data_IF_212844239557
#
_entry.id   IF_212844239557
#
_cell.length_a   1.000
_cell.length_b   1.000
_cell.length_c   1.000
_cell.angle_alpha   90.00
_cell.angle_beta   90.00
_cell.angle_gamma   90.00
#
_symmetry.space_group_name_H-M   'P 1'
#
loop_
_entity.id
_entity.type
_entity.pdbx_description
1 polymer ?
#
# COMPACT_ATOMS: atom_id res chain seq x y z
N UNK A 1 -63.12 14.73 -1.70
CA UNK A 1 -62.37 14.49 -2.17
C UNK A 1 -61.16 15.05 -0.90
N UNK A 2 -59.94 14.16 -0.97
CA UNK A 2 -59.04 14.41 -0.40
C UNK A 2 -58.64 13.82 1.30
N UNK A 3 -58.73 12.71 1.60
CA UNK A 3 -57.00 11.55 2.03
C UNK A 3 -56.71 12.82 3.37
N UNK A 4 -56.73 11.56 4.45
CA UNK A 4 -55.80 12.05 5.90
C UNK A 4 -55.62 10.72 5.35
N UNK A 5 -53.78 10.22 5.37
CA UNK A 5 -53.47 8.95 5.49
C UNK A 5 -52.59 9.06 6.22
N UNK A 6 -52.53 8.37 7.38
CA UNK A 6 -51.27 7.74 8.16
C UNK A 6 -49.97 7.73 7.96
N UNK A 7 -49.06 8.83 8.47
CA UNK A 7 -47.57 8.51 7.77
C UNK A 7 -46.77 7.78 9.49
N UNK A 8 -46.91 6.87 9.03
CA UNK A 8 -45.72 5.83 10.29
C UNK A 8 -45.54 4.94 9.08
N UNK A 9 -44.17 4.29 9.31
CA UNK A 9 -43.48 3.45 8.07
C UNK A 9 -42.33 4.21 7.30
N UNK A 10 -41.65 5.10 7.72
CA UNK A 10 -40.31 5.32 6.97
C UNK A 10 -39.31 5.08 7.99
N UNK A 11 -38.77 4.13 8.44
CA UNK A 11 -37.81 4.39 9.43
C UNK A 11 -37.16 2.87 9.53
N UNK A 12 -37.36 1.84 8.98
CA UNK A 12 -36.62 0.83 9.32
C UNK A 12 -36.21 -0.33 8.21
N UNK A 13 -35.65 0.27 7.17
CA UNK A 13 -34.87 -0.26 6.15
C UNK A 13 -33.22 0.09 6.42
N UNK A 14 -32.61 -0.37 7.51
CA UNK A 14 -31.22 -0.68 7.65
C UNK A 14 -31.09 -1.75 7.68
N UNK A 15 -31.65 -2.27 6.39
CA UNK A 15 -31.30 -3.74 6.15
C UNK A 15 -29.82 -3.89 5.89
N UNK A 16 -28.97 -4.53 6.74
CA UNK A 16 -28.28 -5.93 6.73
C UNK A 16 -26.76 -4.86 5.26
N UNK A 17 -25.85 -3.86 5.95
CA UNK A 17 -24.72 -4.27 5.12
C UNK A 17 -23.77 -5.36 5.73
N UNK A 18 -24.15 -6.34 4.28
CA UNK A 18 -23.44 -7.09 3.85
C UNK A 18 -21.62 -6.54 3.77
N UNK A 19 -21.46 -6.89 4.82
CA UNK A 19 -19.81 -7.07 4.63
C UNK A 19 -19.62 -7.94 3.72
N UNK A 20 -19.01 -7.79 2.58
CA UNK A 20 -18.78 -8.70 1.90
C UNK A 20 -17.14 -9.28 2.57
N UNK A 21 -17.42 -10.51 3.39
CA UNK A 21 -16.04 -11.24 3.14
C UNK A 21 -15.96 -12.17 2.16
N UNK A 22 -15.03 -11.02 1.24
CA UNK A 22 -14.61 -11.37 0.17
C UNK A 22 -12.94 -10.85 0.34
N UNK A 23 -11.79 -11.07 0.64
CA UNK A 23 -10.53 -10.93 0.13
C UNK A 23 -10.71 -9.79 -0.88
N UNK A 24 -11.22 -8.68 -0.64
CA UNK A 24 -10.54 -7.26 -1.82
C UNK A 24 -9.03 -8.05 -1.96
N UNK A 25 -9.19 -7.94 -3.43
CA UNK A 25 -7.49 -7.39 -3.89
C UNK A 25 -7.83 -6.00 -3.29
N UNK A 26 -6.82 -6.06 -2.63
CA UNK A 26 -6.28 -4.75 -2.37
C UNK A 26 -6.36 -4.04 -3.67
N UNK A 27 -6.44 -2.65 -4.24
CA UNK A 27 -5.96 -2.44 -5.35
C UNK A 27 -4.45 -1.76 -5.85
N UNK A 28 -4.31 -0.92 -6.38
CA UNK A 28 -3.35 -1.04 -6.92
C UNK A 28 -2.37 0.05 -5.75
N UNK A 29 -3.29 0.89 -4.81
CA UNK A 29 -2.44 1.04 -3.34
C UNK A 29 -2.66 1.10 -2.24
N UNK A 30 -1.75 0.98 -1.51
CA UNK A 30 -1.89 1.10 0.10
C UNK A 30 -1.52 2.43 0.64
N UNK A 31 -2.31 3.30 1.54
CA UNK A 31 -2.20 4.44 2.41
C UNK A 31 -1.87 4.41 3.72
N UNK A 32 -1.10 5.10 4.04
CA UNK A 32 -0.68 5.19 5.11
C UNK A 32 -2.15 5.34 6.50
N UNK A 33 -1.61 4.30 7.52
CA UNK A 33 -2.60 3.87 8.10
C UNK A 33 -2.92 2.43 8.39
N UNK A 34 -3.29 2.61 7.04
CA UNK A 34 -3.55 0.88 6.30
C UNK A 34 -2.09 0.05 6.45
N UNK A 35 -3.03 -1.04 7.19
CA UNK A 35 -1.48 -2.12 7.54
C UNK A 35 -1.95 -3.62 6.68
N UNK A 36 -0.97 -3.75 6.23
CA UNK A 36 -0.95 -5.38 6.00
C UNK A 36 -0.92 -6.18 7.09
N UNK A 37 -2.11 -7.32 6.71
CA UNK A 37 -1.92 -8.43 7.51
C UNK A 37 -1.51 -9.55 6.80
N UNK A 38 -0.90 -10.56 7.03
CA UNK A 38 -0.57 -11.69 6.62
C UNK A 38 -1.65 -12.73 5.76
N UNK A 39 -3.24 -12.04 5.75
CA UNK A 39 -4.04 -12.61 5.56
C UNK A 39 -5.08 -11.38 5.08
N UNK A 40 -4.87 -11.08 3.59
CA UNK A 40 -5.53 -9.27 2.95
C UNK A 40 -5.15 -9.27 1.72
N UNK A 41 -4.50 -9.79 1.01
CA UNK A 41 -4.41 -10.25 -0.37
C UNK A 41 -3.89 -8.92 -0.51
N UNK A 42 -2.43 -8.91 -1.61
CA UNK A 42 -1.64 -8.02 -2.25
C UNK A 42 -2.29 -7.00 -3.09
N UNK A 43 -1.29 -6.29 -3.38
CA UNK A 43 -1.79 -4.52 -4.35
C UNK A 43 -1.43 -5.37 -5.71
N UNK A 44 -2.31 -4.75 -6.59
CA UNK A 44 -2.25 -5.26 -7.85
C UNK A 44 -2.34 -4.17 -8.67
N UNK A 45 -1.42 -4.03 -9.48
CA UNK A 45 -1.16 -3.16 -11.02
C UNK A 45 -3.00 -3.07 -11.64
N UNK A 46 -3.01 -1.63 -12.07
CA UNK A 46 -4.25 -1.71 -12.92
C UNK A 46 -3.94 -2.29 -14.17
N UNK A 47 -3.43 -2.62 -14.84
CA UNK A 47 -3.11 -3.67 -15.80
C UNK A 47 -2.99 -5.15 -15.46
N UNK A 48 -3.19 -5.43 -14.23
CA UNK A 48 -3.22 -6.64 -13.36
C UNK A 48 -2.17 -7.52 -13.78
N UNK A 49 -0.71 -7.21 -14.28
CA UNK A 49 -0.09 -7.72 -14.87
C UNK A 49 1.01 -7.90 -13.94
N UNK A 50 1.17 -7.15 -12.54
CA UNK A 50 2.27 -6.75 -11.44
C UNK A 50 1.52 -7.01 -9.80
N UNK A 51 1.89 -7.94 -9.64
CA UNK A 51 1.40 -7.76 -7.88
C UNK A 51 2.71 -7.85 -6.74
N UNK A 52 2.39 -6.54 -5.31
CA UNK A 52 3.15 -6.75 -4.59
C UNK A 52 2.25 -7.43 -3.71
N UNK A 53 3.09 -8.17 -3.07
CA UNK A 53 2.17 -9.32 -1.71
C UNK A 53 3.33 -9.70 -0.51
N UNK A 54 2.89 -9.57 0.79
CA UNK A 54 3.42 -10.04 1.63
C UNK A 54 3.00 -11.37 2.03
N UNK A 55 3.90 -12.17 2.34
CA UNK A 55 3.70 -13.35 2.49
C UNK A 55 3.58 -13.81 4.13
N UNK A 56 3.19 -15.08 4.30
CA UNK A 56 3.28 -15.65 5.62
C UNK A 56 4.53 -16.04 6.11
N UNK A 57 5.58 -15.96 5.76
CA UNK A 57 6.81 -15.57 6.25
C UNK A 57 7.40 -14.13 6.68
N UNK A 58 7.26 -13.28 6.16
CA UNK A 58 7.35 -11.65 6.72
C UNK A 58 8.09 -11.47 5.31
N UNK A 59 8.02 -12.05 3.80
CA UNK A 59 8.99 -11.54 2.85
C UNK A 59 8.13 -10.87 1.64
N UNK A 60 7.87 -9.46 1.63
CA UNK A 60 7.88 -8.77 0.74
C UNK A 60 8.15 -8.91 -0.78
N UNK A 61 7.18 -8.72 -1.70
CA UNK A 61 7.56 -9.59 -2.68
C UNK A 61 6.85 -8.81 -4.25
N UNK A 62 7.71 -8.38 -5.48
CA UNK A 62 6.72 -8.17 -6.73
C UNK A 62 7.24 -9.13 -7.53
N UNK A 63 5.85 -9.31 -8.38
CA UNK A 63 6.01 -10.46 -9.39
C UNK A 63 4.81 -9.73 -10.40
N UNK A 64 5.69 -10.39 -11.34
CA UNK A 64 4.91 -10.24 -12.71
C UNK A 64 4.25 -11.63 -12.60
N UNK A 65 3.23 -11.70 -12.56
CA UNK A 65 1.82 -12.90 -12.54
C UNK A 65 1.91 -13.77 -13.70
N UNK A 66 1.90 -12.79 -14.69
CA UNK A 66 1.87 -13.54 -16.01
C UNK A 66 3.18 -14.19 -16.32
N UNK A 67 4.02 -13.67 -16.33
CA UNK A 67 5.12 -14.07 -16.49
C UNK A 67 5.93 -15.18 -15.21
N UNK A 68 5.30 -15.41 -14.25
CA UNK A 68 4.98 -15.91 -12.79
C UNK A 68 6.30 -15.98 -12.43
N UNK A 69 7.11 -14.63 -12.32
CA UNK A 69 8.24 -14.33 -11.76
C UNK A 69 8.29 -13.54 -10.69
N UNK A 70 9.18 -13.80 -9.69
CA UNK A 70 9.21 -12.54 -9.03
C UNK A 70 10.19 -11.84 -9.08
N UNK A 71 9.99 -10.58 -8.98
CA UNK A 71 11.01 -9.19 -9.84
C UNK A 71 12.03 -8.79 -8.90
N UNK A 72 11.07 -8.91 -7.47
CA UNK A 72 11.77 -8.03 -6.03
C UNK A 72 11.34 -9.01 -4.85
N UNK A 73 11.94 -9.09 -3.77
CA UNK A 73 11.71 -9.31 -2.66
C UNK A 73 13.08 -8.64 -1.46
N UNK A 74 11.96 -8.52 -0.60
CA UNK A 74 13.05 -7.91 1.11
C UNK A 74 13.62 -8.30 1.47
N UNK A 75 13.45 -10.18 1.44
CA UNK A 75 14.66 -10.93 1.91
C UNK A 75 14.40 -11.01 3.12
N UNK A 76 13.22 -10.60 4.07
CA UNK A 76 13.19 -10.69 5.32
C UNK A 76 12.51 -11.43 5.63
N UNK A 77 12.68 -12.98 5.65
CA UNK A 77 12.06 -14.06 5.70
C UNK A 77 12.38 -15.12 7.45
N UNK A 78 11.34 -14.45 7.87
CA UNK A 78 10.89 -14.76 9.14
C UNK A 78 9.32 -14.92 9.85
N UNK A 79 9.41 -16.05 10.35
CA UNK A 79 8.15 -16.43 10.72
C UNK A 79 7.78 -15.75 11.65
N UNK A 80 8.68 -14.78 12.71
CA UNK A 80 7.67 -13.35 13.35
C UNK A 80 7.20 -12.28 12.60
N UNK A 81 7.60 -12.18 11.19
CA UNK A 81 7.21 -10.83 11.22
C UNK A 81 6.04 -11.11 10.47
N UNK A 82 5.02 -10.65 10.66
CA UNK A 82 3.50 -9.89 9.75
C UNK A 82 2.74 -8.87 9.51
N UNK A 83 3.62 -8.20 9.67
CA UNK A 83 3.29 -6.67 9.67
C UNK A 83 3.95 -5.66 8.64
N UNK A 84 3.67 -5.56 7.50
CA UNK A 84 4.20 -4.23 6.67
C UNK A 84 3.03 -3.04 6.84
N UNK A 85 3.55 -2.03 6.81
CA UNK A 85 2.83 -0.90 6.75
C UNK A 85 3.99 0.55 6.21
N UNK A 86 3.22 1.43 6.08
CA UNK A 86 3.53 2.83 5.98
C UNK A 86 3.10 3.64 7.53
N UNK A 87 5.15 3.34 8.49
CA UNK A 87 4.45 4.45 9.51
C UNK A 87 4.42 5.63 9.64
N UNK A 88 3.45 5.98 9.91
CA UNK A 88 2.54 7.54 10.37
C UNK A 88 3.65 8.39 10.48
N UNK A 89 4.28 8.28 11.53
CA UNK A 89 5.13 9.59 11.75
C UNK A 89 6.35 9.41 10.72
N UNK A 90 7.05 8.46 10.88
CA UNK A 90 8.35 8.66 9.99
C UNK A 90 8.08 8.22 8.00
N UNK A 91 7.19 8.33 7.88
CA UNK A 91 6.57 8.01 6.27
C UNK A 91 7.11 7.02 5.34
N UNK A 92 8.06 6.38 6.52
CA UNK A 92 8.54 5.18 5.74
C UNK A 92 7.80 3.22 5.85
N UNK A 93 8.50 3.11 4.26
CA UNK A 93 7.38 1.89 4.44
C UNK A 93 8.25 0.60 5.59
N UNK A 94 7.97 0.16 6.05
CA UNK A 94 8.11 -1.08 7.09
C UNK A 94 7.77 -2.30 7.42
N UNK A 95 8.47 -3.21 7.68
CA UNK A 95 8.26 -4.84 7.99
C UNK A 95 8.74 -4.74 8.62
N UNK A 96 8.05 -5.40 9.71
CA UNK A 96 8.08 -5.87 11.35
C UNK A 96 7.70 -6.74 11.86
N UNK A 97 7.72 -7.01 13.15
CA UNK A 97 7.09 -7.99 14.45
C UNK A 97 5.67 -7.37 14.70
N UNK A 98 4.75 -8.47 15.47
CA UNK A 98 3.87 -7.30 16.14
C UNK A 98 4.20 -6.60 17.09
N UNK A 99 5.59 -6.16 17.77
CA UNK A 99 5.81 -5.49 19.22
C UNK A 99 6.62 -4.28 18.34
N UNK A 100 6.60 -4.08 16.76
CA UNK A 100 6.96 -3.28 16.20
C UNK A 100 8.40 -3.49 16.19
N UNK A 101 9.24 -4.09 15.99
CA UNK A 101 10.97 -4.38 16.06
C UNK A 101 10.93 -4.11 14.34
N UNK A 102 11.94 -3.51 13.76
CA UNK A 102 11.96 -3.51 12.56
C UNK A 102 12.81 -4.23 11.67
N UNK A 103 12.36 -5.50 11.13
CA UNK A 103 13.17 -5.98 10.21
C UNK A 103 13.67 -5.42 8.73
N UNK A 104 12.42 -4.48 8.28
CA UNK A 104 13.29 -3.67 7.36
C UNK A 104 12.63 -2.56 7.17
N UNK A 105 13.45 -1.54 6.53
CA UNK A 105 12.50 -0.17 6.67
C UNK A 105 12.95 0.59 4.94
N UNK A 106 12.20 1.13 4.48
CA UNK A 106 12.63 1.89 3.30
C UNK A 106 13.85 3.27 3.98
N UNK A 107 14.77 3.42 3.09
CA UNK A 107 15.55 4.20 3.07
C UNK A 107 15.27 5.08 1.76
N UNK A 108 13.90 6.30 2.38
CA UNK A 108 13.82 7.26 1.77
C UNK A 108 14.47 8.40 1.22
N UNK A 109 15.56 8.89 2.25
CA UNK A 109 17.13 9.60 1.82
C UNK A 109 18.06 9.30 1.28
N UNK A 110 18.40 7.87 1.32
CA UNK A 110 19.25 7.49 0.10
C UNK A 110 19.01 7.36 -1.31
N UNK A 111 17.53 6.90 -1.38
CA UNK A 111 17.13 6.65 -2.45
C UNK A 111 16.65 8.06 -3.18
N UNK A 112 16.54 8.97 -2.02
CA UNK A 112 15.73 10.34 -3.06
C UNK A 112 16.97 10.91 -3.13
N UNK A 113 18.04 11.21 -2.25
CA UNK A 113 19.65 11.60 -3.30
C UNK A 113 19.98 11.07 -4.00
N UNK A 114 19.74 9.81 -4.88
CA UNK A 114 19.84 8.77 -5.68
C UNK A 114 18.85 9.42 -6.84
N UNK A 115 17.89 9.65 -7.13
CA UNK A 115 16.46 9.65 -7.56
C UNK A 115 16.87 11.41 -7.80
N UNK A 116 16.54 12.53 -7.04
CA UNK A 116 16.65 13.80 -7.61
C UNK A 116 18.42 14.32 -7.82
N UNK A 117 19.34 13.18 -7.05
CA UNK A 117 20.89 14.10 -6.88
C UNK A 117 20.78 14.89 -5.52
N UNK A 118 21.81 14.85 -4.77
CA UNK A 118 22.06 15.20 -3.43
C UNK A 118 21.80 16.41 -3.62
N UNK A 119 21.51 17.64 -4.16
CA UNK A 119 21.55 18.85 -4.11
C UNK A 119 20.14 19.21 -4.17
N UNK A 120 19.32 18.18 -5.15
CA UNK A 120 17.87 18.46 -5.31
C UNK A 120 16.76 17.60 -4.28
N UNK A 121 17.00 17.08 -3.20
CA UNK A 121 15.93 16.13 -2.35
C UNK A 121 14.70 17.12 -1.79
N UNK A 122 13.43 17.06 -2.18
CA UNK A 122 12.52 17.54 -1.64
C UNK A 122 12.55 17.53 -0.21
N UNK A 123 12.26 18.51 0.93
CA UNK A 123 12.55 18.93 2.05
C UNK A 123 11.50 17.91 3.34
N UNK A 124 10.44 17.42 2.86
CA UNK A 124 10.04 16.52 3.43
C UNK A 124 9.86 14.75 2.62
N UNK A 125 10.08 13.83 3.35
CA UNK A 125 10.32 12.96 2.59
C UNK A 125 9.83 11.65 3.48
N UNK A 126 8.20 12.29 3.71
CA UNK A 126 7.75 11.10 4.41
C UNK A 126 6.57 10.81 3.27
N UNK A 127 6.65 9.31 3.19
CA UNK A 127 5.80 8.72 2.32
C UNK A 127 4.57 8.54 2.97
N UNK A 128 3.40 8.28 1.93
CA UNK A 128 1.91 8.38 2.55
C UNK A 128 1.21 7.47 1.86
N UNK A 129 1.52 7.28 0.37
CA UNK A 129 1.43 6.35 -0.47
C UNK A 129 1.65 5.10 -0.73
N UNK A 130 1.31 3.91 -1.32
CA UNK A 130 2.56 2.87 -1.86
C UNK A 130 1.84 2.15 -3.14
N UNK A 131 2.18 2.43 -4.23
CA UNK A 131 1.75 2.19 -5.25
C UNK A 131 2.13 1.13 -6.37
N UNK A 132 1.49 -0.24 -6.47
CA UNK A 132 1.85 -0.83 -7.86
C UNK A 132 1.82 -0.84 -8.91
N UNK A 133 3.00 0.04 -9.71
CA UNK A 133 2.41 0.75 -11.02
C UNK A 133 2.60 -0.76 -12.00
N UNK A 134 1.85 0.18 -13.40
CA UNK A 134 1.47 -0.97 -14.78
C UNK A 134 2.94 -1.23 -15.25
N UNK A 135 3.95 -0.42 -14.94
CA UNK A 135 5.69 -0.80 -15.45
C UNK A 135 6.54 -1.85 -14.69
N UNK A 136 5.49 -2.30 -14.01
CA UNK A 136 6.58 -3.11 -12.55
C UNK A 136 7.28 -3.02 -11.04
N UNK A 137 6.89 -1.56 -11.18
CA UNK A 137 7.43 -0.66 -10.14
C UNK A 137 6.72 -0.23 -8.57
N UNK A 138 6.70 -0.71 -7.39
CA UNK A 138 5.92 -0.47 -6.28
C UNK A 138 6.93 0.79 -5.89
N UNK A 139 5.78 2.28 -5.78
CA UNK A 139 6.71 3.15 -5.70
C UNK A 139 6.01 3.92 -4.18
N UNK A 140 6.49 4.70 -3.58
CA UNK A 140 6.11 5.12 -2.22
C UNK A 140 6.03 6.59 -2.58
N UNK A 141 5.01 7.41 -2.94
CA UNK A 141 4.83 8.47 -3.03
C UNK A 141 4.23 9.25 -1.74
N UNK A 142 5.15 10.79 -1.60
CA UNK A 142 4.13 11.88 -0.63
C UNK A 142 3.48 12.28 -1.82
N UNK A 143 2.43 12.66 -1.44
CA UNK A 143 0.86 13.05 -1.55
C UNK A 143 0.34 14.19 -0.51
N UNK A 144 1.03 15.04 0.38
CA UNK A 144 0.55 15.10 1.54
C UNK A 144 -0.02 17.14 1.41
N UNK A 145 1.34 17.45 0.18
CA UNK A 145 1.42 19.05 -0.16
C UNK A 145 0.50 18.77 -1.46
N UNK A 146 -1.18 18.85 -1.62
CA UNK A 146 -1.41 19.03 -2.99
C UNK A 146 -1.12 20.35 -3.85
N UNK A 147 -0.53 21.26 -3.22
CA UNK A 147 0.12 22.42 -4.27
C UNK A 147 1.47 21.96 -4.74
N UNK A 148 2.23 20.87 -4.36
CA UNK A 148 3.50 20.09 -4.55
C UNK A 148 3.81 19.70 -5.82
N UNK A 149 1.97 19.20 -5.69
CA UNK A 149 2.10 17.91 -6.27
C UNK A 149 2.38 16.96 -5.75
N UNK A 150 2.76 15.44 -6.62
CA UNK A 150 2.83 14.23 -5.71
C UNK A 150 4.06 13.87 -6.39
N UNK A 151 5.40 13.31 -5.29
CA UNK A 151 6.62 13.14 -6.17
C UNK A 151 7.19 11.88 -5.14
N UNK A 152 7.45 11.03 -5.78
CA UNK A 152 8.11 9.71 -4.83
C UNK A 152 9.36 10.09 -4.14
N UNK A 153 9.36 9.35 -2.88
CA UNK A 153 10.37 9.28 -1.91
C UNK A 153 10.76 8.08 -1.35
N UNK A 154 10.22 6.81 -1.85
CA UNK A 154 11.17 5.22 -2.28
C UNK A 154 10.64 4.47 -3.66
N UNK A 155 11.55 4.29 -3.95
CA UNK A 155 10.57 3.04 -5.42
C UNK A 155 11.65 1.76 -5.12
N UNK A 156 10.75 0.80 -5.34
CA UNK A 156 11.86 -0.70 -5.49
C UNK A 156 12.81 -0.75 -6.98
N UNK A 157 12.92 0.34 -8.12
CA UNK A 157 13.43 0.25 -8.91
C UNK A 157 13.20 -1.11 -9.97
N UNK A 158 12.03 -1.06 -9.72
CA UNK A 158 11.70 -2.57 -10.95
C UNK A 158 10.80 -2.18 -12.20
N UNK A 159 11.04 -1.02 -12.62
CA UNK A 159 9.90 -0.18 -13.51
C UNK A 159 11.02 -0.67 -14.89
N UNK A 160 9.86 -1.10 -15.96
CA UNK A 160 10.13 -1.73 -17.20
C UNK A 160 10.31 -2.85 -17.17
N UNK A 161 9.92 -3.82 -16.62
CA UNK A 161 9.92 -5.37 -16.40
C UNK A 161 8.65 -5.77 -17.47
#
# INVERSE_FOLDING_TARGET
MKKVFLSCIAMLLFLISFSPVTSAASGDRLIYDTMYNVAGGGLVSNNIRFSFQFDNYGDAQIWDVKARKMIWSSKTKDTRIHKLQINYFSGKLVISDPQNTPYWTSDNLVWSKTYYGADNVPANLRGNVLIMQNDGNLVLYNNENPALGWYPVWASDTGGH
#
